data_IF_472822692553
#
_entry.id   IF_472822692553
#
_cell.length_a   1.000
_cell.length_b   1.000
_cell.length_c   1.000
_cell.angle_alpha   90.00
_cell.angle_beta   90.00
_cell.angle_gamma   90.00
#
_symmetry.space_group_name_H-M   'P 1'
#
loop_
_entity.id
_entity.type
_entity.pdbx_description
1 polymer ?
#
# COMPACT_ATOMS: atom_id res chain seq x y z
N UNK A 1 9.36 1.50 -2.82
CA UNK A 1 9.32 2.48 -2.46
C UNK A 1 7.31 2.87 -1.84
N UNK A 2 6.40 3.20 -3.98
CA UNK A 2 5.00 3.20 -3.68
C UNK A 2 4.08 2.02 -2.77
N UNK A 3 4.85 0.83 -2.46
CA UNK A 3 3.98 -0.23 -1.86
C UNK A 3 4.26 -0.01 -0.79
N UNK A 4 5.55 0.64 -0.12
CA UNK A 4 6.49 0.97 1.34
C UNK A 4 5.70 1.58 1.88
N UNK A 5 4.80 2.89 1.41
CA UNK A 5 3.86 3.96 1.38
C UNK A 5 2.44 3.10 1.80
N UNK A 6 2.08 1.92 1.44
CA UNK A 6 0.95 1.51 2.05
C UNK A 6 1.70 0.90 3.12
N UNK A 7 2.23 -0.27 3.33
CA UNK A 7 3.08 -1.31 4.03
C UNK A 7 2.86 -1.22 5.25
N UNK A 8 3.83 -0.15 6.00
CA UNK A 8 4.27 0.44 6.90
C UNK A 8 5.37 1.10 7.16
N UNK A 9 5.15 2.36 8.30
CA UNK A 9 5.79 3.22 8.69
C UNK A 9 5.73 3.17 9.78
N UNK A 10 7.27 3.10 10.80
CA UNK A 10 7.10 3.24 12.23
C UNK A 10 7.39 4.13 13.17
N UNK A 11 5.99 4.13 14.31
CA UNK A 11 6.11 5.46 14.77
C UNK A 11 7.39 5.82 15.21
N UNK A 12 7.06 7.50 15.30
CA UNK A 12 8.56 8.17 15.99
C UNK A 12 8.19 8.47 17.46
N UNK A 13 9.58 8.74 18.15
CA UNK A 13 9.34 9.02 19.63
C UNK A 13 9.58 10.70 19.33
N UNK A 14 9.32 10.95 20.37
CA UNK A 14 9.76 12.87 20.81
C UNK A 14 11.38 12.48 21.40
N UNK A 15 11.93 11.23 21.66
CA UNK A 15 12.87 11.53 21.90
C UNK A 15 14.12 11.38 20.77
N UNK A 16 15.14 12.17 20.47
CA UNK A 16 16.17 11.99 19.78
C UNK A 16 17.14 11.73 19.85
N UNK A 17 17.79 10.83 19.23
CA UNK A 17 19.45 10.03 18.96
C UNK A 17 20.32 10.86 18.19
N UNK A 18 21.64 11.53 18.40
CA UNK A 18 22.19 12.18 18.00
C UNK A 18 23.49 11.22 17.12
N UNK A 19 23.30 11.01 16.14
CA UNK A 19 24.74 10.03 15.45
C UNK A 19 25.83 10.88 15.61
N UNK A 20 27.06 10.63 15.97
CA UNK A 20 27.82 10.93 15.97
C UNK A 20 28.99 11.35 14.71
N UNK A 21 29.34 12.03 14.34
CA UNK A 21 30.33 12.41 12.46
C UNK A 21 31.21 12.11 12.23
N UNK A 22 32.09 11.37 11.67
CA UNK A 22 33.34 11.23 11.08
C UNK A 22 33.90 12.64 11.04
N UNK A 23 35.56 12.60 11.10
CA UNK A 23 35.95 13.79 11.25
C UNK A 23 36.26 14.68 9.92
N UNK A 24 36.07 14.04 8.63
CA UNK A 24 36.03 14.39 7.75
C UNK A 24 34.56 14.15 6.82
N UNK A 25 33.73 13.93 7.62
CA UNK A 25 31.96 13.74 7.19
C UNK A 25 31.60 15.28 6.53
N UNK A 26 30.85 15.06 5.59
CA UNK A 26 30.77 16.29 4.85
C UNK A 26 29.12 17.05 4.91
N UNK A 27 28.52 16.07 6.24
CA UNK A 27 27.31 16.00 7.00
C UNK A 27 27.17 17.96 7.13
N UNK A 28 25.69 18.75 7.05
CA UNK A 28 26.07 19.80 6.98
C UNK A 28 25.65 20.37 8.91
N UNK A 29 25.59 19.42 10.15
CA UNK A 29 25.80 19.77 11.26
C UNK A 29 26.63 18.99 11.46
N UNK A 30 27.06 19.09 13.14
CA UNK A 30 28.06 18.37 13.95
C UNK A 30 28.14 16.87 14.18
N UNK A 31 26.44 16.84 14.33
CA UNK A 31 26.02 15.47 14.26
C UNK A 31 24.75 15.10 13.12
N UNK A 32 24.31 13.68 13.10
CA UNK A 32 22.67 13.68 12.42
C UNK A 32 22.10 13.48 13.50
N UNK A 33 21.05 14.39 13.56
CA UNK A 33 19.62 14.35 14.41
C UNK A 33 18.29 13.31 13.79
N UNK A 34 18.21 12.10 14.53
CA UNK A 34 17.00 11.64 14.27
C UNK A 34 16.08 11.08 15.36
N UNK A 35 14.67 10.83 15.41
CA UNK A 35 14.28 10.32 16.49
C UNK A 35 14.02 8.99 16.19
N UNK A 36 13.95 8.26 17.54
CA UNK A 36 14.09 7.46 18.27
C UNK A 36 12.74 6.87 17.77
N UNK A 37 13.12 5.23 17.36
CA UNK A 37 11.58 4.80 17.09
C UNK A 37 11.21 4.52 18.82
N UNK A 38 9.25 4.55 18.18
CA UNK A 38 8.92 4.17 19.58
C UNK A 38 8.49 3.37 19.67
N UNK A 39 8.98 2.65 20.87
CA UNK A 39 8.40 1.05 21.79
C UNK A 39 7.11 1.15 22.07
N UNK A 40 6.41 0.10 21.55
CA UNK A 40 5.04 0.23 22.16
C UNK A 40 4.44 -0.42 23.44
N UNK A 41 3.73 -0.54 23.84
CA UNK A 41 3.01 -0.92 25.57
C UNK A 41 3.83 -2.33 25.44
N UNK A 42 4.37 -2.42 26.66
CA UNK A 42 4.72 -4.20 26.76
C UNK A 42 3.72 -4.88 27.29
N UNK A 43 3.54 -5.83 26.38
CA UNK A 43 1.91 -6.74 26.31
C UNK A 43 2.74 -8.34 27.35
N UNK A 44 3.80 -8.19 27.20
CA UNK A 44 4.86 -9.44 27.89
C UNK A 44 6.35 -9.48 28.44
N UNK A 45 6.43 -9.78 29.19
CA UNK A 45 7.93 -9.90 29.77
C UNK A 45 8.88 -10.27 28.87
N UNK A 46 9.37 -10.44 28.00
CA UNK A 46 9.86 -10.70 26.82
C UNK A 46 10.14 -8.92 25.96
N UNK A 47 8.85 -8.30 25.63
CA UNK A 47 9.46 -6.73 24.99
C UNK A 47 10.02 -6.23 26.20
N UNK A 48 10.07 -6.15 27.26
CA UNK A 48 11.78 -5.38 28.20
C UNK A 48 12.72 -5.81 27.18
N UNK A 49 12.84 -7.02 27.15
CA UNK A 49 14.01 -7.23 25.85
C UNK A 49 14.49 -6.51 24.52
N UNK A 50 13.02 -7.23 23.70
CA UNK A 50 12.93 -7.21 22.75
C UNK A 50 11.50 -6.10 22.21
N UNK A 51 11.68 -5.25 22.18
CA UNK A 51 10.05 -4.44 22.40
C UNK A 51 9.58 -4.52 21.01
N UNK A 52 8.23 -4.50 21.10
CA UNK A 52 7.17 -4.11 20.38
C UNK A 52 7.51 -2.84 19.57
N UNK A 53 6.71 -2.27 18.37
CA UNK A 53 6.72 -1.44 17.29
C UNK A 53 5.34 -1.09 16.79
N UNK A 54 5.02 0.12 16.71
CA UNK A 54 3.87 0.03 16.24
C UNK A 54 3.69 0.50 14.27
N UNK A 55 2.91 0.05 13.78
CA UNK A 55 3.00 0.82 12.15
C UNK A 55 1.87 1.79 12.10
N UNK A 56 2.38 3.03 11.94
CA UNK A 56 1.21 3.97 11.62
C UNK A 56 0.21 4.00 10.44
N UNK A 57 1.14 3.10 9.25
CA UNK A 57 -0.27 2.85 8.51
C UNK A 57 -0.60 1.43 8.71
N UNK A 58 -1.81 1.02 7.59
CA UNK A 58 -2.31 -0.37 7.18
C UNK A 58 -1.52 -1.30 7.03
N UNK A 59 -1.43 -2.50 7.88
CA UNK A 59 -0.52 -3.60 7.61
C UNK A 59 -1.25 -4.43 5.85
N UNK A 60 -2.39 -3.95 5.78
CA UNK A 60 -3.25 -4.92 4.87
C UNK A 60 -2.42 -4.52 3.68
N UNK A 61 -2.68 -4.86 2.24
CA UNK A 61 -2.84 -4.39 1.02
C UNK A 61 -3.73 -3.88 0.60
N UNK A 62 -4.49 -2.46 0.87
CA UNK A 62 -5.51 -1.93 0.87
C UNK A 62 -5.10 -0.32 0.26
N UNK A 63 -4.13 -0.03 -0.16
CA UNK A 63 -4.06 1.21 -0.78
C UNK A 63 -3.72 2.21 -0.09
N UNK A 64 -3.55 2.35 1.21
CA UNK A 64 -3.34 3.21 2.37
C UNK A 64 -2.53 4.50 2.04
N UNK A 65 -1.37 4.28 1.23
CA UNK A 65 -0.88 5.16 0.50
C UNK A 65 -1.42 6.24 -0.49
N UNK A 66 -2.50 5.75 -0.91
CA UNK A 66 -3.42 6.90 -1.55
C UNK A 66 -4.98 7.20 -0.97
N UNK A 67 -5.60 6.49 0.15
CA UNK A 67 -6.49 6.19 0.42
C UNK A 67 -6.39 6.95 1.86
N UNK A 68 -5.13 6.88 2.65
CA UNK A 68 -5.01 6.95 3.58
C UNK A 68 -4.99 5.88 4.88
N UNK A 69 -4.66 5.57 5.90
CA UNK A 69 -4.26 5.07 7.12
C UNK A 69 -5.53 5.24 7.69
N UNK A 70 -6.27 5.83 8.04
CA UNK A 70 -7.69 6.55 8.70
C UNK A 70 -8.91 7.01 7.77
N UNK A 71 -9.93 6.50 8.82
CA UNK A 71 -11.20 7.08 8.08
C UNK A 71 -11.55 8.26 8.18
N UNK A 72 -10.73 9.30 8.45
CA UNK A 72 -10.50 11.01 9.08
C UNK A 72 -9.73 11.21 7.73
N UNK A 73 -8.34 10.65 7.37
CA UNK A 73 -8.15 10.86 6.08
C UNK A 73 -8.67 10.61 4.75
N UNK A 74 -9.38 9.53 5.03
CA UNK A 74 -10.06 8.96 3.56
C UNK A 74 -10.90 10.05 3.21
N UNK A 75 -11.93 10.15 4.35
CA UNK A 75 -12.78 11.37 3.91
C UNK A 75 -12.03 12.60 3.54
N UNK A 76 -11.14 13.11 3.80
CA UNK A 76 -10.35 14.52 3.25
C UNK A 76 -10.14 14.21 2.20
N UNK A 77 -9.57 12.89 1.55
CA UNK A 77 -9.10 12.93 -0.19
C UNK A 77 -9.74 12.56 -1.12
N UNK A 78 -11.21 12.28 -0.37
CA UNK A 78 -12.36 12.06 -0.94
C UNK A 78 -13.29 13.10 -1.00
N UNK A 79 -13.35 14.38 -0.04
CA UNK A 79 -13.69 14.83 -0.19
C UNK A 79 -15.59 14.50 -0.26
N UNK A 80 -16.79 15.46 -0.90
CA UNK A 80 -17.78 15.50 -0.99
C UNK A 80 -18.49 14.93 -1.96
N UNK A 81 -17.70 14.53 -3.37
CA UNK A 81 -17.85 14.14 -4.61
C UNK A 81 -18.93 12.81 -4.39
N UNK A 82 -20.09 13.16 -5.06
CA UNK A 82 -21.03 12.49 -5.17
C UNK A 82 -21.30 10.98 -5.86
N UNK A 83 -20.07 10.84 -7.13
CA UNK A 83 -19.24 9.96 -7.47
C UNK A 83 -18.61 8.87 -6.91
N UNK A 84 -18.06 9.13 -5.91
CA UNK A 84 -17.27 8.84 -5.10
C UNK A 84 -16.00 8.76 -5.24
N UNK A 85 -15.58 9.78 -6.26
CA UNK A 85 -13.82 9.93 -6.30
C UNK A 85 -13.06 10.90 -5.66
N UNK A 86 -12.15 10.73 -5.57
CA UNK A 86 -10.78 11.33 -5.19
C UNK A 86 -10.59 12.38 -5.57
N UNK A 87 -10.56 13.69 -4.61
CA UNK A 87 -9.90 14.92 -4.89
C UNK A 87 -8.81 15.39 -6.19
N UNK A 88 -8.84 15.77 -7.23
CA UNK A 88 -7.56 16.13 -7.78
C UNK A 88 -7.41 17.28 -8.24
N UNK A 89 -6.89 18.38 -8.87
CA UNK A 89 -6.54 19.32 -9.14
C UNK A 89 -6.44 19.21 -10.79
N UNK A 90 -7.46 19.68 -11.19
CA UNK A 90 -7.18 19.92 -13.25
C UNK A 90 -6.27 21.45 -13.37
N UNK A 91 -5.33 21.58 -14.21
CA UNK A 91 -4.57 22.00 -14.27
C UNK A 91 -4.79 22.23 -16.20
N UNK A 92 -4.11 23.47 -16.93
CA UNK A 92 -4.31 23.21 -18.36
C UNK A 92 -2.63 21.99 -18.95
N UNK A 93 -1.76 21.63 -17.63
CA UNK A 93 -1.30 20.86 -18.27
C UNK A 93 -1.18 19.32 -18.08
N UNK A 94 -2.62 19.14 -17.00
CA UNK A 94 -3.20 17.85 -17.06
C UNK A 94 -3.53 18.01 -15.36
N UNK A 95 -4.09 16.66 -14.62
CA UNK A 95 -4.75 16.65 -13.70
C UNK A 95 -3.38 15.96 -12.26
N UNK A 96 -3.35 16.74 -11.14
CA UNK A 96 -2.29 16.50 -10.27
C UNK A 96 -2.95 16.05 -9.18
N UNK A 97 -2.45 15.54 -8.00
CA UNK A 97 -2.45 15.59 -6.68
C UNK A 97 -2.82 17.22 -5.78
N UNK A 98 -3.84 17.11 -5.24
CA UNK A 98 -4.16 18.47 -4.00
C UNK A 98 -3.03 18.97 -3.56
N UNK A 99 -3.03 20.00 -3.09
CA UNK A 99 -1.81 20.33 -2.45
C UNK A 99 -2.10 21.28 -1.06
N UNK A 100 -1.49 21.23 0.30
CA UNK A 100 -2.13 21.59 1.48
C UNK A 100 -1.02 23.43 1.40
N UNK A 101 -1.60 24.05 2.43
CA UNK A 101 -1.15 25.18 2.35
C UNK A 101 0.45 25.36 2.10
N UNK A 102 1.40 24.36 2.84
CA UNK A 102 2.40 24.12 2.68
C UNK A 102 3.02 24.14 1.55
N UNK A 103 2.42 23.07 0.23
CA UNK A 103 2.57 22.66 -0.70
C UNK A 103 3.07 20.95 -0.61
N UNK A 104 2.91 20.73 0.39
CA UNK A 104 2.72 19.41 0.23
C UNK A 104 1.70 18.21 -0.92
N UNK A 105 1.64 17.42 -1.19
CA UNK A 105 0.67 16.53 -1.80
C UNK A 105 -0.12 16.04 -0.68
N UNK A 106 -1.41 16.09 -0.78
CA UNK A 106 -2.53 15.78 -0.21
C UNK A 106 -2.98 14.32 -0.91
N UNK A 107 -2.35 13.10 -0.11
CA UNK A 107 -2.78 11.69 -0.71
C UNK A 107 -2.43 11.01 0.64
N UNK A 108 -2.32 9.74 0.55
CA UNK A 108 -2.82 8.87 1.81
C UNK A 108 -1.73 8.93 3.01
N UNK A 109 -0.46 9.28 1.99
CA UNK A 109 1.01 9.28 2.63
C UNK A 109 1.56 9.98 1.85
N UNK A 110 2.45 10.85 2.18
CA UNK A 110 3.82 11.69 1.88
C UNK A 110 5.00 11.67 2.54
N UNK A 111 5.17 11.25 3.19
CA UNK A 111 6.59 11.20 3.99
C UNK A 111 7.66 11.03 2.69
N UNK A 112 9.13 11.27 2.93
CA UNK A 112 9.74 11.15 2.21
C UNK A 112 9.57 11.28 0.31
N UNK A 113 9.35 12.17 0.36
CA UNK A 113 8.60 12.30 -1.05
C UNK A 113 9.91 12.13 -2.37
N UNK A 114 9.16 12.01 -3.55
CA UNK A 114 10.11 12.84 -4.81
C UNK A 114 9.23 12.18 -5.86
N UNK A 115 9.40 12.83 -6.85
CA UNK A 115 8.97 13.16 -7.96
C UNK A 115 8.40 11.80 -8.88
N UNK A 116 8.77 10.64 -8.64
CA UNK A 116 8.58 9.45 -8.97
C UNK A 116 7.25 8.53 -8.16
N UNK A 117 7.01 9.20 -6.83
CA UNK A 117 5.99 8.72 -6.13
C UNK A 117 4.76 10.11 -6.53
N UNK A 118 4.89 10.87 -6.54
CA UNK A 118 4.14 12.15 -7.64
C UNK A 118 3.42 11.51 -8.39
N UNK A 119 4.13 10.81 -9.46
CA UNK A 119 3.72 9.94 -10.63
C UNK A 119 2.66 8.98 -10.49
N UNK A 120 3.12 8.35 -9.47
CA UNK A 120 2.27 6.80 -9.01
C UNK A 120 0.87 6.97 -8.41
N UNK A 121 1.13 7.73 -7.59
CA UNK A 121 -0.12 8.28 -6.41
C UNK A 121 -1.30 9.14 -7.09
N UNK A 122 -0.68 10.03 -8.15
CA UNK A 122 -1.52 10.46 -9.04
C UNK A 122 -2.47 9.47 -10.08
N UNK A 123 -1.54 8.24 -10.34
CA UNK A 123 -1.64 7.63 -11.81
C UNK A 123 -3.04 6.66 -11.22
N UNK A 124 -2.43 5.91 -9.73
CA UNK A 124 -3.47 5.48 -9.10
C UNK A 124 -4.70 6.12 -8.60
N UNK A 125 -4.65 7.73 -8.08
CA UNK A 125 -5.79 8.01 -8.11
C UNK A 125 -6.66 8.58 -9.25
N UNK A 126 -6.21 8.61 -10.29
CA UNK A 126 -6.65 8.71 -11.86
C UNK A 126 -7.65 7.48 -12.48
N UNK A 127 -6.66 6.35 -11.67
CA UNK A 127 -7.12 4.84 -12.12
C UNK A 127 -8.23 4.91 -11.31
N UNK A 128 -8.21 4.93 -9.94
CA UNK A 128 -9.67 5.00 -9.16
C UNK A 128 -10.67 6.05 -9.28
N UNK A 129 -10.66 7.22 -10.34
CA UNK A 129 -11.41 7.85 -10.95
C UNK A 129 -12.13 7.73 -11.96
N UNK A 130 -11.59 6.91 -12.77
CA UNK A 130 -11.62 5.74 -14.29
C UNK A 130 -12.63 4.99 -13.49
N UNK A 131 -12.03 3.90 -12.71
CA UNK A 131 -13.24 3.44 -12.06
C UNK A 131 -14.44 3.51 -11.42
N UNK A 132 -14.54 3.97 -10.79
CA UNK A 132 -15.79 5.36 -10.33
C UNK A 132 -16.90 5.58 -11.52
N UNK A 133 -16.35 6.55 -12.69
CA UNK A 133 -17.11 6.81 -13.56
C UNK A 133 -17.50 5.50 -14.38
N UNK A 134 -16.50 4.17 -14.66
CA UNK A 134 -16.97 2.87 -15.27
C UNK A 134 -18.39 2.83 -14.52
N UNK A 135 -17.86 2.51 -12.68
CA UNK A 135 -19.11 1.79 -11.94
C UNK A 135 -20.60 2.88 -12.42
N UNK A 136 -20.29 4.15 -12.19
CA UNK A 136 -21.21 5.44 -12.17
C UNK A 136 -22.62 5.00 -13.49
N UNK A 137 -21.88 4.56 -14.71
CA UNK A 137 -22.59 4.13 -15.67
C UNK A 137 -22.93 2.99 -15.91
N UNK A 138 -22.25 2.11 -15.05
CA UNK A 138 -23.38 1.00 -15.08
C UNK A 138 -24.25 0.29 -14.15
N UNK A 139 -24.16 1.76 -12.96
CA UNK A 139 -24.92 1.17 -11.88
C UNK A 139 -25.01 2.78 -11.32
N UNK A 140 -26.23 3.34 -12.12
CA UNK A 140 -26.44 4.88 -12.02
C UNK A 140 -26.98 4.99 -10.23
N UNK A 141 -27.96 4.29 -10.37
CA UNK A 141 -28.26 4.46 -8.33
C UNK A 141 -27.59 4.13 -7.34
N UNK A 142 -26.08 3.39 -7.45
CA UNK A 142 -25.31 3.28 -6.37
C UNK A 142 -25.18 4.78 -5.57
N UNK A 143 -25.07 4.78 -4.52
CA UNK A 143 -24.54 5.71 -3.66
C UNK A 143 -22.87 6.29 -3.28
N UNK A 144 -22.36 7.49 -3.64
CA UNK A 144 -21.17 7.80 -4.06
C UNK A 144 -20.33 6.74 -2.81
N UNK A 145 -20.57 6.60 -1.63
CA UNK A 145 -20.16 5.36 -0.78
C UNK A 145 -20.00 4.06 -1.28
N UNK A 146 -21.19 3.57 -1.51
CA UNK A 146 -20.53 2.68 -2.28
C UNK A 146 -19.70 2.84 -4.02
N UNK A 147 -19.72 2.86 -4.16
CA UNK A 147 -18.96 3.37 -5.87
C UNK A 147 -17.55 3.65 -5.00
N UNK A 148 -17.21 4.22 -4.23
CA UNK A 148 -15.85 4.34 -3.84
C UNK A 148 -15.62 3.23 -3.08
N UNK A 149 -16.04 2.27 -2.12
CA UNK A 149 -15.98 1.38 -1.94
C UNK A 149 -15.46 0.34 -2.40
N UNK A 150 -16.26 0.30 -3.45
CA UNK A 150 -15.79 -0.92 -4.61
C UNK A 150 -14.81 -0.67 -5.36
N UNK A 151 -15.15 0.79 -5.80
CA UNK A 151 -13.61 1.11 -6.75
C UNK A 151 -12.52 1.36 -6.17
N UNK A 152 -12.63 1.40 -4.84
CA UNK A 152 -10.96 1.10 -3.95
C UNK A 152 -10.42 -0.16 -3.70
N UNK A 153 -11.61 -1.41 -3.67
CA UNK A 153 -11.43 -2.71 -3.49
C UNK A 153 -10.68 -3.18 -4.77
N UNK A 154 -11.76 -2.46 -6.69
CA UNK A 154 -10.86 -2.78 -7.79
C UNK A 154 -9.66 -2.08 -7.92
N UNK A 155 -9.19 -0.88 -7.40
CA UNK A 155 -7.94 -0.52 -7.41
C UNK A 155 -7.12 -1.25 -6.62
N UNK A 156 -7.29 -1.53 -5.28
CA UNK A 156 -6.49 -2.40 -4.71
C UNK A 156 -5.73 -3.77 -5.03
N UNK A 157 -6.97 -4.33 -5.49
CA UNK A 157 -6.47 -5.98 -6.42
C UNK A 157 -5.66 -5.66 -7.40
N UNK A 158 -5.58 -4.35 -8.22
CA UNK A 158 -5.41 -4.21 -9.63
C UNK A 158 -4.00 -3.85 -8.63
N UNK A 159 -3.73 -3.12 -8.15
CA UNK A 159 -2.03 -2.57 -7.75
C UNK A 159 -1.30 -4.06 -7.15
N UNK A 160 -2.04 -4.96 -6.83
CA UNK A 160 -1.99 -6.07 -5.89
C UNK A 160 -1.14 -7.54 -6.93
N UNK A 161 -2.05 -6.91 -7.84
CA UNK A 161 -1.96 -7.84 -9.23
C UNK A 161 -0.72 -7.35 -9.98
N UNK A 162 -0.55 -6.32 -10.75
CA UNK A 162 0.36 -5.93 -11.08
C UNK A 162 1.94 -6.00 -10.00
N UNK A 163 1.82 -5.95 -9.20
CA UNK A 163 3.02 -5.96 -8.27
C UNK A 163 2.89 -7.62 -7.82
N UNK A 164 2.28 -8.60 -7.82
CA UNK A 164 2.55 -10.06 -7.50
C UNK A 164 2.96 -10.28 -9.07
N UNK A 165 2.44 -10.14 -10.56
CA UNK A 165 2.34 -10.82 -11.59
C UNK A 165 3.43 -10.11 -11.93
N UNK A 166 3.87 -8.77 -12.09
CA UNK A 166 4.94 -7.93 -13.47
C UNK A 166 5.79 -7.68 -12.26
N UNK A 167 5.37 -6.95 -11.78
CA UNK A 167 7.04 -5.83 -10.67
C UNK A 167 7.43 -7.57 -9.90
N UNK A 168 7.14 -7.94 -9.32
CA UNK A 168 7.98 -9.04 -8.81
C UNK A 168 9.16 -9.83 -9.61
N UNK A 169 8.93 -10.29 -10.83
CA UNK A 169 9.37 -11.19 -11.68
C UNK A 169 10.22 -10.26 -12.43
N UNK A 170 9.74 -9.04 -12.62
CA UNK A 170 10.48 -8.12 -13.30
C UNK A 170 11.94 -8.22 -11.96
N UNK A 171 12.05 -7.75 -11.18
CA UNK A 171 13.03 -7.12 -10.54
C UNK A 171 13.76 -8.25 -10.22
N UNK A 172 13.25 -9.50 -10.14
CA UNK A 172 14.18 -10.83 -9.90
C UNK A 172 13.57 -11.90 -10.90
N UNK A 173 14.23 -11.60 -12.26
CA UNK A 173 14.04 -11.94 -13.15
C UNK A 173 14.82 -13.58 -13.81
N UNK A 174 14.05 -14.30 -13.12
CA UNK A 174 14.15 -15.97 -13.13
C UNK A 174 13.04 -16.83 -13.41
N UNK A 175 12.91 -17.62 -14.57
CA UNK A 175 11.81 -18.25 -14.95
C UNK A 175 10.67 -19.18 -13.54
N UNK A 176 11.88 -19.49 -13.00
CA UNK A 176 10.81 -19.93 -11.30
C UNK A 176 9.99 -19.15 -10.78
N UNK A 177 10.55 -18.07 -10.85
CA UNK A 177 9.90 -16.63 -9.91
C UNK A 177 8.51 -16.17 -10.40
N UNK A 178 8.69 -16.18 -12.08
CA UNK A 178 8.17 -16.04 -12.61
C UNK A 178 6.69 -17.17 -12.46
N UNK A 179 7.02 -18.62 -12.83
CA UNK A 179 6.06 -19.95 -12.84
C UNK A 179 5.42 -19.20 -11.52
N UNK A 180 5.81 -18.77 -10.39
CA UNK A 180 5.52 -19.14 -9.09
C UNK A 180 4.85 -17.94 -8.43
N UNK A 181 5.34 -16.93 -9.01
CA UNK A 181 4.30 -15.80 -9.09
C UNK A 181 3.23 -15.60 -9.88
N UNK A 182 3.00 -16.29 -11.24
CA UNK A 182 1.94 -16.15 -11.62
C UNK A 182 0.83 -17.66 -10.73
N UNK A 183 1.47 -18.17 -10.48
CA UNK A 183 0.61 -19.31 -9.67
C UNK A 183 0.06 -19.28 -8.26
N UNK A 184 0.78 -17.88 -7.91
CA UNK A 184 0.33 -17.10 -6.51
C UNK A 184 -1.14 -16.84 -7.11
N UNK A 185 -0.94 -16.12 -7.95
CA UNK A 185 -2.40 -14.99 -8.22
C UNK A 185 -3.40 -16.08 -9.21
N UNK A 186 -3.14 -17.30 -9.80
CA UNK A 186 -3.68 -17.83 -11.04
C UNK A 186 -4.01 -18.95 -10.59
N UNK A 187 -3.09 -19.32 -9.34
CA UNK A 187 -3.05 -21.52 -9.06
C UNK A 187 -2.14 -22.07 -10.74
N UNK A 188 -1.86 -23.07 -10.39
CA UNK A 188 -1.00 -24.12 -11.27
C UNK A 188 -1.19 -23.85 -12.59
N UNK A 189 -2.91 -24.10 -12.28
CA UNK A 189 -4.00 -24.18 -13.42
C UNK A 189 -3.84 -23.25 -14.75
N UNK A 190 -3.49 -21.80 -14.08
CA UNK A 190 -2.82 -20.72 -14.74
C UNK A 190 -4.19 -19.59 -15.38
N UNK A 191 -3.81 -18.92 -15.73
CA UNK A 191 -4.70 -17.91 -15.97
C UNK A 191 -6.08 -17.92 -17.12
N UNK A 192 -5.62 -18.74 -18.24
CA UNK A 192 -6.18 -19.18 -19.11
C UNK A 192 -8.05 -19.97 -18.50
N UNK A 193 -7.57 -20.92 -17.69
CA UNK A 193 -8.36 -21.98 -17.10
C UNK A 193 -9.19 -20.98 -15.94
N UNK A 194 -8.38 -20.73 -15.34
CA UNK A 194 -8.92 -19.66 -13.77
C UNK A 194 -9.97 -18.54 -14.74
N UNK A 195 -9.47 -17.71 -15.71
CA UNK A 195 -10.64 -16.63 -16.60
C UNK A 195 -11.81 -18.08 -16.93
N UNK A 196 -11.54 -18.66 -17.06
CA UNK A 196 -12.86 -19.69 -18.46
C UNK A 196 -13.56 -20.15 -17.15
N UNK A 197 -13.33 -20.97 -15.96
CA UNK A 197 -14.01 -21.76 -15.25
C UNK A 197 -13.64 -21.28 -13.77
N UNK A 198 -13.25 -20.22 -13.76
CA UNK A 198 -13.23 -19.55 -12.11
C UNK A 198 -11.86 -20.71 -11.08
N UNK A 199 -12.41 -20.81 -9.92
CA UNK A 199 -11.83 -21.09 -9.01
C UNK A 199 -12.07 -23.01 -9.56
N UNK A 200 -11.08 -23.94 -9.41
CA UNK A 200 -11.80 -25.13 -9.52
C UNK A 200 -11.54 -25.53 -7.55
N UNK A 201 -11.69 -27.01 -8.04
CA UNK A 201 -11.83 -28.14 -6.39
C UNK A 201 -12.60 -27.76 -5.24
N UNK A 202 -14.06 -26.31 -5.13
CA UNK A 202 -14.39 -26.08 -4.37
C UNK A 202 -13.53 -25.11 -3.70
N UNK A 203 -12.89 -24.31 -4.11
CA UNK A 203 -11.74 -23.08 -3.74
C UNK A 203 -10.78 -23.22 -2.41
N UNK A 204 -10.77 -24.78 -2.26
CA UNK A 204 -10.23 -25.76 -1.19
C UNK A 204 -8.60 -25.94 -1.61
N UNK A 205 -8.14 -25.23 -2.86
CA UNK A 205 -6.18 -25.40 -2.77
C UNK A 205 -5.84 -24.18 -3.34
N UNK A 206 -5.35 -23.57 -2.86
CA UNK A 206 -4.42 -22.11 -3.36
C UNK A 206 -3.38 -22.55 -3.95
N UNK A 207 -2.69 -23.77 -4.12
CA UNK A 207 -1.74 -24.48 -5.49
C UNK A 207 -2.20 -24.08 -6.81
N UNK A 208 -3.23 -25.32 -7.00
CA UNK A 208 -4.43 -25.20 -7.75
C UNK A 208 -5.21 -23.99 -8.43
N UNK A 209 -5.72 -23.03 -7.50
CA UNK A 209 -6.50 -21.52 -7.95
C UNK A 209 -5.60 -20.57 -7.81
N UNK A 210 -5.00 -20.46 -7.39
CA UNK A 210 -4.49 -19.63 -6.67
C UNK A 210 -4.64 -19.06 -5.64
N UNK A 211 -3.96 -17.72 -4.40
CA UNK A 211 -4.74 -17.03 -3.46
C UNK A 211 -5.90 -16.69 -3.57
N UNK A 212 -5.86 -15.70 -4.70
CA UNK A 212 -7.34 -14.55 -4.87
C UNK A 212 -8.44 -15.90 -4.94
N UNK A 213 -9.05 -15.37 -3.63
CA UNK A 213 -10.94 -15.80 -3.49
C UNK A 213 -10.41 -17.21 -2.64
N UNK A 214 -9.45 -17.45 -2.21
CA UNK A 214 -9.12 -18.11 -1.29
C UNK A 214 -9.97 -18.07 0.19
N UNK A 215 -9.91 -18.67 1.32
CA UNK A 215 -10.28 -17.84 2.65
C UNK A 215 -9.10 -17.12 3.00
N UNK A 216 -9.79 -17.11 4.70
CA UNK A 216 -8.27 -16.03 5.06
C UNK A 216 -7.69 -17.05 6.03
N UNK A 217 -7.33 -17.82 5.47
CA UNK A 217 -6.29 -18.60 6.37
C UNK A 217 -5.19 -17.80 7.18
N UNK A 218 -4.48 -17.73 8.50
CA UNK A 218 -3.45 -16.61 9.12
C UNK A 218 -2.73 -18.29 10.17
N UNK A 219 -2.70 -19.03 9.84
CA UNK A 219 -1.74 -20.07 10.46
C UNK A 219 -1.98 -20.00 12.11
N UNK A 220 -2.69 -19.76 12.66
CA UNK A 220 -3.42 -19.22 14.09
C UNK A 220 -2.99 -18.25 14.59
N UNK A 221 -1.70 -17.44 13.88
CA UNK A 221 -0.99 -16.31 13.89
C UNK A 221 -1.93 -14.79 13.57
N UNK A 222 -2.48 -13.73 14.12
CA UNK A 222 -2.94 -12.57 13.74
C UNK A 222 -2.30 -11.96 12.47
N UNK A 223 -2.41 -11.54 11.80
CA UNK A 223 -2.12 -10.98 10.49
C UNK A 223 -1.48 -9.99 10.63
N UNK A 224 -0.38 -9.39 10.26
CA UNK A 224 0.80 -7.98 11.02
C UNK A 224 2.20 -8.53 9.43
N UNK A 225 2.71 -7.12 9.09
CA UNK A 225 3.91 -7.50 8.37
C UNK A 225 5.11 -6.85 9.86
N UNK A 226 6.10 -7.74 9.46
CA UNK A 226 7.22 -8.00 10.80
C UNK A 226 8.20 -6.97 10.62
N UNK A 227 8.97 -6.78 11.49
CA UNK A 227 10.41 -6.06 11.63
C UNK A 227 11.36 -7.05 10.47
N UNK A 228 11.22 -7.94 10.65
CA UNK A 228 12.04 -8.19 9.54
C UNK A 228 12.02 -8.00 7.90
N UNK A 229 10.38 -8.12 7.96
CA UNK A 229 9.55 -7.66 6.47
C UNK A 229 10.62 -6.35 6.12
N UNK A 230 10.30 -5.01 7.06
CA UNK A 230 10.59 -3.47 7.24
C UNK A 230 12.27 -3.33 6.66
N UNK A 231 13.09 -4.85 7.12
CA UNK A 231 14.55 -5.02 7.29
C UNK A 231 15.05 -5.19 6.00
N UNK A 232 14.41 -6.31 5.23
CA UNK A 232 14.86 -6.40 3.92
C UNK A 232 14.10 -6.07 3.04
N UNK A 233 12.97 -4.77 3.23
CA UNK A 233 12.88 -3.45 1.99
C UNK A 233 13.44 -2.63 2.09
N UNK A 234 14.24 -2.49 2.96
CA UNK A 234 15.40 -1.45 2.96
C UNK A 234 15.91 -1.53 1.67
N UNK A 235 15.86 -0.78 0.72
CA UNK A 235 16.46 -0.50 -1.15
C UNK A 235 16.77 0.40 -1.50
#
# INVERSE_FOLDING_TARGET
KFQIHDWFNHEESAEKVNIPLQKDDKWITEHMSLHRTKADVTLDPSDIKCPGYKNANTAWWDGSQIYGSSEAMTKVLRGNDPDGKLVLDEHKMGTFLPRDNDGNPLTGFNSNWWIGMEILHALFALEHNAICDALRKEYPDWSGDKIFDTARMVNCALMAKIHTTEWTPAVLVHPALKIGMSANWWGIVGPTLTKAFGRLFNNRSEIISGIPGSGAEQDGVPFSLTEEFVSVYRM
#
